data_IF_635484274548
#
_entry.id   IF_635484274548
#
_cell.length_a   1.000
_cell.length_b   1.000
_cell.length_c   1.000
_cell.angle_alpha   90.00
_cell.angle_beta   90.00
_cell.angle_gamma   90.00
#
_symmetry.space_group_name_H-M   'P 1'
#
loop_
_entity.id
_entity.type
_entity.pdbx_description
1 polymer ?
#
# COMPACT_ATOMS: atom_id res chain seq x y z
N UNK A 1 -43.54 -49.45 21.89
CA UNK A 1 -42.66 -48.42 22.43
C UNK A 1 -41.56 -47.84 21.19
N UNK A 2 -41.54 -46.46 20.92
CA UNK A 2 -41.43 -45.97 20.51
C UNK A 2 -39.66 -45.63 19.43
N UNK A 3 -39.30 -46.13 18.59
CA UNK A 3 -37.84 -45.42 18.40
C UNK A 3 -37.95 -44.79 16.74
N UNK A 4 -38.41 -43.04 17.09
CA UNK A 4 -38.20 -42.52 15.88
C UNK A 4 -36.79 -42.38 15.39
N UNK A 5 -36.51 -42.54 13.69
CA UNK A 5 -35.22 -42.66 13.10
C UNK A 5 -35.69 -41.10 12.46
N UNK A 6 -35.22 -39.63 13.22
CA UNK A 6 -34.88 -38.89 12.44
C UNK A 6 -33.73 -38.85 12.27
N UNK A 7 -33.36 -39.29 10.62
CA UNK A 7 -32.21 -39.01 10.18
C UNK A 7 -32.29 -37.35 9.95
N UNK A 8 -31.14 -36.50 10.72
CA UNK A 8 -31.27 -35.25 10.42
C UNK A 8 -31.16 -34.93 8.72
N UNK A 9 -31.76 -34.13 8.00
CA UNK A 9 -31.43 -33.58 7.04
C UNK A 9 -29.97 -33.25 6.63
N UNK A 10 -29.27 -33.65 5.82
CA UNK A 10 -28.12 -32.92 5.35
C UNK A 10 -28.25 -31.93 4.82
N UNK A 11 -27.70 -30.78 5.51
CA UNK A 11 -27.83 -29.33 4.88
C UNK A 11 -26.99 -28.95 4.13
N UNK A 12 -27.17 -29.69 2.44
CA UNK A 12 -26.53 -29.18 1.15
C UNK A 12 -27.44 -27.93 1.10
N UNK A 13 -26.98 -26.66 0.69
CA UNK A 13 -27.97 -25.60 0.44
C UNK A 13 -28.78 -26.24 -1.08
N UNK A 14 -30.15 -25.24 -0.62
CA UNK A 14 -30.89 -25.60 -1.88
C UNK A 14 -30.73 -25.01 -2.91
N UNK A 15 -30.87 -25.48 -3.97
CA UNK A 15 -30.07 -25.13 -5.50
C UNK A 15 -30.83 -23.60 -5.91
N UNK A 16 -31.56 -23.20 -5.56
CA UNK A 16 -32.52 -21.63 -5.52
C UNK A 16 -31.40 -20.59 -5.15
N UNK A 17 -31.01 -21.21 -3.56
CA UNK A 17 -29.91 -20.02 -3.20
C UNK A 17 -29.07 -20.09 -4.06
N UNK A 18 -27.98 -20.83 -4.51
CA UNK A 18 -26.73 -21.28 -5.25
C UNK A 18 -26.99 -20.54 -6.44
N UNK A 19 -27.93 -20.49 -6.89
CA UNK A 19 -28.39 -19.45 -8.04
C UNK A 19 -28.43 -18.15 -8.08
N UNK A 20 -29.57 -17.56 -6.68
CA UNK A 20 -30.19 -16.31 -6.56
C UNK A 20 -28.08 -15.92 -6.15
N UNK A 21 -27.66 -16.82 -5.25
CA UNK A 21 -26.04 -16.37 -4.72
C UNK A 21 -25.65 -15.81 -5.92
N UNK A 22 -25.39 -16.87 -6.99
CA UNK A 22 -24.54 -16.90 -8.58
C UNK A 22 -24.84 -15.85 -9.37
N UNK A 23 -26.21 -15.26 -9.71
CA UNK A 23 -26.44 -13.87 -9.84
C UNK A 23 -26.97 -12.63 -9.42
N UNK A 24 -26.48 -12.74 -8.00
CA UNK A 24 -26.04 -11.74 -7.67
C UNK A 24 -24.61 -11.31 -7.44
N UNK A 25 -23.78 -12.09 -7.64
CA UNK A 25 -22.51 -12.37 -7.86
C UNK A 25 -22.42 -11.67 -9.18
N UNK A 26 -23.07 -12.19 -10.55
CA UNK A 26 -23.13 -11.48 -11.64
C UNK A 26 -22.99 -10.17 -11.62
N UNK A 27 -24.24 -9.84 -10.71
CA UNK A 27 -24.32 -8.53 -11.23
C UNK A 27 -24.06 -7.90 -10.55
N UNK A 28 -22.88 -7.90 -9.24
CA UNK A 28 -21.76 -7.03 -8.79
C UNK A 28 -20.45 -6.79 -10.03
N UNK A 29 -20.72 -8.40 -10.06
CA UNK A 29 -19.33 -8.34 -11.39
C UNK A 29 -19.15 -7.19 -12.85
N UNK A 30 -20.62 -7.28 -13.11
CA UNK A 30 -21.27 -6.46 -14.01
C UNK A 30 -20.67 -5.17 -13.84
N UNK A 31 -21.31 -4.66 -12.51
CA UNK A 31 -20.90 -3.54 -12.42
C UNK A 31 -19.48 -3.22 -12.20
N UNK A 32 -18.77 -4.03 -11.59
CA UNK A 32 -17.32 -3.59 -11.29
C UNK A 32 -16.20 -3.69 -13.00
N UNK A 33 -16.87 -4.76 -13.60
CA UNK A 33 -16.09 -4.90 -14.82
C UNK A 33 -16.64 -4.79 -16.16
N UNK A 34 -17.53 -3.94 -15.72
CA UNK A 34 -17.97 -3.39 -17.12
C UNK A 34 -18.65 -4.00 -18.25
N UNK A 35 -17.93 -3.60 -19.27
CA UNK A 35 -18.60 -4.55 -20.76
C UNK A 35 -17.55 -5.93 -20.93
N UNK A 36 -16.77 -6.03 -20.67
CA UNK A 36 -15.46 -7.37 -20.29
C UNK A 36 -15.48 -7.83 -19.17
N UNK A 37 -16.68 -7.41 -18.39
CA UNK A 37 -16.53 -8.50 -17.02
C UNK A 37 -16.51 -9.75 -16.60
N UNK A 38 -16.49 -10.25 -17.87
CA UNK A 38 -16.69 -12.15 -18.13
C UNK A 38 -15.25 -12.23 -18.39
N UNK A 39 -14.59 -11.58 -19.23
CA UNK A 39 -13.18 -11.89 -19.56
C UNK A 39 -12.65 -12.79 -19.25
N UNK A 40 -11.88 -12.42 -17.68
CA UNK A 40 -11.13 -13.21 -16.60
C UNK A 40 -11.83 -14.49 -15.93
N UNK A 41 -12.98 -14.81 -16.15
CA UNK A 41 -14.27 -15.68 -15.44
C UNK A 41 -13.98 -16.73 -16.83
N UNK A 42 -14.21 -16.10 -17.65
CA UNK A 42 -14.02 -16.87 -19.29
C UNK A 42 -12.93 -18.10 -19.48
N UNK A 43 -11.91 -16.95 -19.47
CA UNK A 43 -10.61 -18.10 -19.02
C UNK A 43 -10.82 -18.93 -18.28
N UNK A 44 -10.87 -18.33 -17.32
CA UNK A 44 -10.25 -19.57 -15.61
C UNK A 44 -11.60 -20.56 -16.28
N UNK A 45 -12.64 -20.40 -16.60
CA UNK A 45 -13.84 -21.81 -16.82
C UNK A 45 -13.19 -22.69 -17.74
N UNK A 46 -12.27 -22.13 -18.71
CA UNK A 46 -11.67 -23.23 -19.76
C UNK A 46 -11.05 -24.37 -19.08
N UNK A 47 -10.35 -23.99 -17.72
CA UNK A 47 -9.27 -24.58 -17.28
C UNK A 47 -9.98 -25.03 -15.87
N UNK A 48 -11.17 -24.79 -15.43
CA UNK A 48 -12.05 -25.09 -14.01
C UNK A 48 -13.24 -24.30 -14.18
N UNK A 49 -14.50 -24.88 -14.31
CA UNK A 49 -15.50 -24.17 -14.36
C UNK A 49 -16.00 -24.01 -12.90
N UNK A 50 -15.62 -24.84 -12.23
CA UNK A 50 -15.82 -24.76 -10.75
C UNK A 50 -15.45 -23.35 -10.07
N UNK A 51 -13.87 -23.30 -10.55
CA UNK A 51 -13.04 -22.17 -10.02
C UNK A 51 -13.84 -20.97 -10.41
N UNK A 52 -14.62 -20.98 -11.44
CA UNK A 52 -14.72 -19.67 -12.02
C UNK A 52 -16.41 -19.45 -11.77
N UNK A 53 -17.15 -20.39 -11.12
CA UNK A 53 -18.20 -20.08 -10.84
C UNK A 53 -17.41 -19.44 -8.92
N UNK A 54 -16.63 -20.39 -8.26
CA UNK A 54 -16.69 -19.87 -6.72
C UNK A 54 -16.21 -18.64 -6.95
N UNK A 55 -14.90 -17.81 -8.06
CA UNK A 55 -14.84 -16.63 -8.00
C UNK A 55 -15.99 -15.69 -8.29
N UNK A 56 -16.91 -15.87 -8.79
CA UNK A 56 -18.25 -15.16 -8.13
C UNK A 56 -19.15 -15.50 -7.46
N UNK A 57 -19.57 -16.70 -7.57
CA UNK A 57 -20.05 -16.63 -6.16
C UNK A 57 -19.54 -16.21 -4.98
N UNK A 58 -18.54 -15.97 -4.60
CA UNK A 58 -17.93 -15.90 -3.02
C UNK A 58 -17.58 -14.44 -3.40
N UNK A 59 -16.39 -14.06 -3.83
CA UNK A 59 -16.30 -12.63 -4.04
C UNK A 59 -16.81 -11.51 -4.15
N UNK A 60 -17.94 -12.10 -5.37
CA UNK A 60 -19.02 -11.28 -5.52
C UNK A 60 -20.15 -11.19 -5.10
N UNK A 61 -20.98 -12.35 -5.35
CA UNK A 61 -22.17 -12.83 -4.69
C UNK A 61 -22.72 -12.98 -2.94
N UNK A 62 -21.30 -13.63 -1.96
CA UNK A 62 -21.17 -13.26 -0.83
C UNK A 62 -20.71 -12.22 -0.28
N UNK A 63 -19.56 -11.76 -0.70
CA UNK A 63 -18.88 -9.98 -0.08
C UNK A 63 -19.07 -8.79 -0.41
N UNK A 64 -19.04 -8.33 -1.99
CA UNK A 64 -19.09 -7.69 -1.89
C UNK A 64 -20.11 -7.16 -2.72
N UNK A 65 -20.99 -8.31 -2.62
CA UNK A 65 -22.70 -7.79 -2.82
C UNK A 65 -23.63 -7.67 -1.73
N UNK A 66 -22.69 -7.17 -0.18
CA UNK A 66 -23.13 -7.19 0.93
C UNK A 66 -23.69 -5.28 1.22
N UNK A 67 -24.71 -5.36 2.15
CA UNK A 67 -24.88 -4.45 2.23
C UNK A 67 -23.92 -3.63 3.16
N UNK A 68 -23.76 -2.23 3.51
CA UNK A 68 -23.16 -1.38 4.71
C UNK A 68 -21.86 -0.81 4.36
N UNK A 69 -21.38 -1.25 2.90
CA UNK A 69 -20.19 -0.58 2.29
C UNK A 69 -20.53 0.05 0.68
N UNK A 70 -20.58 1.13 0.30
CA UNK A 70 -21.10 1.15 -1.13
C UNK A 70 -19.60 0.67 -2.11
N UNK A 71 -19.92 0.44 -3.07
CA UNK A 71 -19.09 -0.06 -3.99
C UNK A 71 -17.64 0.94 -4.47
N UNK A 72 -17.79 1.69 -4.41
CA UNK A 72 -17.13 2.53 -4.44
C UNK A 72 -15.92 2.64 -3.47
N UNK A 73 -16.40 2.69 -2.49
CA UNK A 73 -15.69 2.73 -1.46
C UNK A 73 -15.06 1.59 -1.29
N UNK A 74 -15.95 0.14 -1.67
CA UNK A 74 -15.32 -1.30 -1.74
C UNK A 74 -13.75 -0.95 -2.55
N UNK A 75 -14.27 -0.65 -4.06
CA UNK A 75 -12.84 -0.57 -4.96
C UNK A 75 -12.45 -0.17 -4.78
N UNK A 76 -11.87 1.15 -3.52
CA UNK A 76 -11.16 1.70 -2.78
C UNK A 76 -10.29 0.97 -2.10
N UNK A 77 -11.11 0.19 -1.14
CA UNK A 77 -10.39 -0.88 -0.76
C UNK A 77 -9.47 -1.86 -0.74
N UNK A 78 -9.97 -2.55 -2.16
CA UNK A 78 -9.54 -3.69 -3.02
C UNK A 78 -8.26 -3.08 -3.93
N UNK A 79 -8.24 -2.29 -4.60
CA UNK A 79 -7.07 -1.42 -4.73
C UNK A 79 -6.23 -1.26 -3.64
N UNK A 80 -6.28 -0.73 -2.70
CA UNK A 80 -5.42 -0.76 -1.50
C UNK A 80 -4.81 -2.09 -1.05
N UNK A 81 -5.65 -3.66 -1.07
CA UNK A 81 -5.13 -4.46 -0.70
C UNK A 81 -4.80 -5.41 -1.48
N UNK A 82 -4.82 -5.07 -2.87
CA UNK A 82 -4.45 -5.70 -4.55
C UNK A 82 -2.64 -4.77 -4.23
N UNK A 83 -2.77 -3.59 -4.04
CA UNK A 83 -1.46 -2.93 -4.27
C UNK A 83 -0.16 -3.47 -3.01
N UNK A 84 -1.30 -3.90 -1.58
CA UNK A 84 -0.38 -4.16 -0.14
C UNK A 84 0.00 -5.41 -0.75
N UNK A 85 -1.07 -5.92 -1.61
CA UNK A 85 -0.16 -7.88 -1.80
C UNK A 85 1.01 -7.95 -3.15
N UNK A 86 0.55 -6.54 -4.12
CA UNK A 86 2.07 -6.28 -4.90
C UNK A 86 2.44 -7.29 -5.33
N UNK A 87 1.82 -8.60 -5.81
CA UNK A 87 2.21 -9.40 -7.52
C UNK A 87 0.78 -9.89 -7.96
N UNK A 88 -0.17 -9.39 -7.70
CA UNK A 88 -1.63 -9.58 -8.69
C UNK A 88 -2.02 -8.21 -9.39
N UNK A 89 -0.87 -8.19 -10.50
CA UNK A 89 -1.07 -6.72 -11.29
C UNK A 89 -2.43 -6.85 -12.65
N UNK A 90 -2.75 -8.06 -12.88
CA UNK A 90 -4.04 -8.57 -13.45
C UNK A 90 -4.83 -8.03 -12.64
N UNK A 91 -5.35 -8.44 -11.83
CA UNK A 91 -6.25 -8.16 -10.76
C UNK A 91 -6.32 -6.67 -10.12
N UNK A 92 -5.12 -6.05 -10.04
CA UNK A 92 -4.93 -4.88 -9.79
C UNK A 92 -5.71 -3.75 -11.11
N UNK A 93 -4.74 -3.90 -12.10
CA UNK A 93 -5.79 -3.05 -13.13
C UNK A 93 -7.24 -3.74 -13.02
N UNK A 94 -7.67 -4.66 -13.03
CA UNK A 94 -9.23 -5.33 -12.84
C UNK A 94 -9.82 -4.00 -12.16
N UNK A 95 -9.47 -4.34 -10.67
CA UNK A 95 -9.81 -3.23 -9.59
C UNK A 95 -9.96 -1.99 -10.41
N UNK A 96 -9.20 -1.36 -10.69
CA UNK A 96 -8.52 -0.41 -10.78
C UNK A 96 -9.60 0.46 -11.62
N UNK A 97 -10.14 -0.19 -12.87
CA UNK A 97 -10.75 -0.17 -14.04
C UNK A 97 -12.16 -0.06 -13.65
N UNK A 98 -12.76 -1.02 -12.40
CA UNK A 98 -13.67 -1.46 -11.66
C UNK A 98 -13.71 -0.33 -10.87
N UNK A 99 -12.76 0.30 -9.81
CA UNK A 99 -13.37 1.65 -9.41
C UNK A 99 -14.12 2.68 -10.28
N UNK A 100 -13.75 3.44 -11.49
CA UNK A 100 -13.82 4.05 -12.17
C UNK A 100 -15.07 3.52 -13.00
N UNK A 101 -15.45 2.03 -12.80
CA UNK A 101 -16.78 1.96 -13.61
C UNK A 101 -18.32 1.96 -12.50
N UNK A 102 -17.50 2.44 -10.96
CA UNK A 102 -18.53 2.23 -10.03
C UNK A 102 -18.56 3.94 -9.57
N UNK A 103 -17.78 4.55 -10.16
CA UNK A 103 -17.89 6.20 -9.58
C UNK A 103 -16.73 6.68 -9.23
N UNK A 104 -15.92 6.38 -9.29
CA UNK A 104 -14.33 6.98 -8.77
C UNK A 104 -13.85 7.82 -9.79
N UNK A 105 -12.67 8.19 -9.76
CA UNK A 105 -11.85 9.01 -10.67
C UNK A 105 -10.52 8.86 -10.84
N UNK A 106 -10.13 9.02 -11.93
CA UNK A 106 -9.03 9.16 -11.97
C UNK A 106 -7.79 9.54 -10.62
N UNK A 107 -8.22 10.59 -10.28
CA UNK A 107 -7.84 11.06 -8.62
C UNK A 107 -7.85 10.25 -7.64
N UNK A 108 -9.11 9.71 -7.59
CA UNK A 108 -8.74 8.28 -7.09
C UNK A 108 -7.88 7.64 -6.73
N UNK A 109 -7.30 7.05 -7.86
CA UNK A 109 -6.72 5.98 -8.04
C UNK A 109 -4.82 6.66 -7.89
N UNK A 110 -4.71 7.97 -8.19
CA UNK A 110 -3.39 8.49 -7.70
C UNK A 110 -3.03 8.75 -6.48
N UNK A 111 -4.31 8.93 -5.55
CA UNK A 111 -4.44 9.45 -4.38
C UNK A 111 -4.58 8.13 -3.34
N UNK A 112 -4.68 6.56 -3.90
CA UNK A 112 -4.50 5.76 -3.01
C UNK A 112 -3.08 5.09 -3.37
N UNK A 113 -2.24 5.68 -4.67
CA UNK A 113 -0.81 5.23 -4.88
C UNK A 113 -0.15 6.32 -3.59
N UNK A 114 -0.55 7.47 -3.54
CA UNK A 114 0.16 8.37 -2.45
C UNK A 114 0.08 7.93 -0.96
N UNK A 115 -1.06 7.19 -0.64
CA UNK A 115 -1.39 6.62 0.43
C UNK A 115 -0.81 5.35 0.49
N UNK A 116 -0.59 4.70 -0.23
CA UNK A 116 0.81 3.16 -0.45
C UNK A 116 2.11 3.79 -0.51
N UNK A 117 2.51 4.98 -0.69
CA UNK A 117 3.73 5.36 -0.82
C UNK A 117 3.79 5.39 1.14
N UNK A 118 3.02 6.07 1.51
CA UNK A 118 3.67 6.38 2.86
C UNK A 118 3.22 5.05 4.19
N UNK A 119 2.21 3.87 3.69
CA UNK A 119 2.07 3.19 4.24
C UNK A 119 2.94 1.79 3.72
N UNK A 120 2.33 1.43 2.81
CA UNK A 120 3.75 0.37 1.90
C UNK A 120 5.07 0.82 1.38
N UNK A 121 5.29 2.02 1.86
CA UNK A 121 6.80 2.29 0.80
C UNK A 121 6.34 2.86 -0.95
N UNK A 122 7.43 3.33 -1.08
CA UNK A 122 7.96 4.16 -2.61
C UNK A 122 7.72 2.64 -3.68
N UNK A 123 8.01 1.67 -3.22
CA UNK A 123 8.06 0.25 -4.31
C UNK A 123 6.78 -0.13 -4.84
N UNK A 124 5.88 0.05 -3.83
CA UNK A 124 4.41 -0.15 -3.82
C UNK A 124 3.68 0.96 -5.20
N UNK A 125 4.15 2.31 -4.94
CA UNK A 125 3.78 3.37 -5.92
C UNK A 125 4.27 2.87 -7.64
N UNK A 126 5.64 2.71 -7.20
CA UNK A 126 6.40 2.74 -8.66
C UNK A 126 5.64 2.00 -9.26
N UNK A 127 5.49 0.48 -8.98
CA UNK A 127 4.74 -0.25 -10.29
C UNK A 127 3.32 -0.17 -10.11
N UNK A 128 2.58 0.53 -9.63
CA UNK A 128 1.16 1.39 -9.45
C UNK A 128 1.00 1.91 -10.84
N UNK A 129 2.27 2.70 -10.89
CA UNK A 129 2.06 4.40 -12.16
C UNK A 129 1.84 3.13 -13.48
N UNK A 130 2.52 2.60 -14.10
CA UNK A 130 2.43 1.91 -15.27
C UNK A 130 0.75 1.37 -15.52
N UNK A 131 0.43 0.87 -14.27
CA UNK A 131 -0.98 0.46 -14.61
C UNK A 131 -2.33 1.90 -14.55
N UNK A 132 -1.54 2.88 -14.10
CA UNK A 132 -2.51 3.60 -14.20
C UNK A 132 -2.15 4.73 -14.98
N UNK A 133 -1.19 4.67 -15.95
CA UNK A 133 -0.75 5.07 -17.01
C UNK A 133 -1.76 4.42 -18.75
N UNK A 134 -1.51 3.43 -17.78
CA UNK A 134 -2.42 2.16 -19.33
C UNK A 134 -3.49 2.44 -18.81
N UNK A 135 -4.05 2.51 -17.89
CA UNK A 135 -5.39 2.55 -17.53
C UNK A 135 -6.35 4.39 -18.34
N UNK A 136 -5.33 5.08 -18.48
CA UNK A 136 -5.69 6.27 -18.66
C UNK A 136 -5.55 6.71 -19.89
N UNK A 137 -4.52 6.01 -20.63
CA UNK A 137 -4.69 5.77 -22.07
C UNK A 137 -5.66 4.98 -23.11
N UNK A 138 -6.05 3.73 -22.49
CA UNK A 138 -6.78 2.46 -22.82
C UNK A 138 -8.28 3.62 -22.58
N UNK A 139 -8.43 4.42 -21.87
CA UNK A 139 -9.67 4.36 -21.89
C UNK A 139 -9.81 6.08 -22.19
N UNK A 140 -9.03 6.97 -22.35
CA UNK A 140 -8.67 8.29 -23.17
C UNK A 140 -9.10 9.12 -21.98
N UNK A 141 -9.16 8.98 -21.06
CA UNK A 141 -9.15 9.79 -19.93
C UNK A 141 -8.16 11.26 -19.70
N UNK A 142 -8.69 12.22 -19.99
CA UNK A 142 -7.68 13.21 -20.17
C UNK A 142 -7.63 13.29 -18.42
N UNK A 143 -5.80 13.71 -18.03
CA UNK A 143 -5.46 13.82 -16.79
C UNK A 143 -4.56 14.93 -16.59
N UNK A 144 -4.56 15.46 -15.89
CA UNK A 144 -3.87 16.43 -15.50
C UNK A 144 -3.16 16.39 -14.03
N UNK A 145 -1.98 15.84 -13.86
CA UNK A 145 -1.48 15.57 -12.40
C UNK A 145 -1.14 17.17 -12.08
N UNK A 146 -1.37 16.61 -10.59
CA UNK A 146 -0.89 17.39 -9.54
C UNK A 146 0.19 18.23 -9.25
N UNK A 147 0.74 19.04 -9.47
CA UNK A 147 1.96 19.86 -9.51
C UNK A 147 2.75 19.88 -7.85
N UNK A 148 3.66 19.58 -7.65
CA UNK A 148 4.75 19.61 -6.42
C UNK A 148 4.33 21.31 -6.27
N UNK A 149 4.28 21.41 -4.81
CA UNK A 149 3.90 22.84 -4.20
C UNK A 149 5.56 22.80 -3.69
N UNK A 150 6.82 24.05 -4.09
CA UNK A 150 7.40 24.22 -3.20
C UNK A 150 6.92 24.63 -1.50
N UNK A 151 8.34 24.26 -0.44
CA UNK A 151 7.97 24.95 0.66
C UNK A 151 8.99 25.48 1.21
N UNK A 152 8.99 26.79 1.66
CA UNK A 152 10.22 27.89 2.28
C UNK A 152 10.57 27.44 3.77
N UNK A 153 10.69 26.02 3.80
CA UNK A 153 10.58 26.05 5.17
C UNK A 153 9.54 26.32 6.23
N UNK A 154 9.71 25.49 7.22
CA UNK A 154 8.22 25.09 8.35
C UNK A 154 6.94 24.66 8.47
N UNK A 155 6.58 25.33 7.09
CA UNK A 155 4.96 24.87 6.29
C UNK A 155 4.70 23.04 6.45
N UNK A 156 6.14 22.56 6.40
CA UNK A 156 5.80 21.25 6.07
C UNK A 156 4.98 20.63 7.55
N UNK A 157 6.06 20.63 8.57
CA UNK A 157 5.94 19.99 10.17
C UNK A 157 4.17 20.60 10.45
N UNK A 158 4.21 22.41 10.18
CA UNK A 158 2.76 22.81 10.28
C UNK A 158 1.88 21.98 9.83
N UNK A 159 1.32 21.52 8.55
CA UNK A 159 0.42 21.14 7.28
C UNK A 159 0.55 19.51 8.23
N UNK A 160 1.57 18.68 8.36
CA UNK A 160 1.50 17.45 8.33
C UNK A 160 0.79 17.49 10.26
N UNK A 161 0.88 18.57 10.79
CA UNK A 161 0.20 18.56 12.43
C UNK A 161 -1.20 18.69 12.46
N UNK A 162 -1.89 19.26 11.29
CA UNK A 162 -3.11 20.11 11.14
C UNK A 162 -3.53 18.56 10.29
N UNK A 163 -3.09 18.24 9.16
CA UNK A 163 -3.67 16.75 8.88
C UNK A 163 -3.71 15.92 9.94
N UNK A 164 -2.90 15.34 10.65
CA UNK A 164 -3.02 14.79 12.08
C UNK A 164 -3.48 15.20 12.60
N UNK A 165 -3.89 15.79 13.18
CA UNK A 165 -5.18 16.62 13.75
C UNK A 165 -6.86 16.38 13.36
N UNK A 166 -6.59 16.43 11.95
CA UNK A 166 -8.15 16.62 11.57
C UNK A 166 -8.29 14.79 10.57
N UNK A 167 -7.61 13.70 10.63
CA UNK A 167 -7.27 12.55 10.33
C UNK A 167 -6.92 11.38 11.89
N UNK A 168 -6.60 11.82 12.69
CA UNK A 168 -6.03 10.89 13.46
C UNK A 168 -7.16 11.33 15.07
N UNK A 169 -7.71 12.68 15.08
CA UNK A 169 -8.80 13.06 16.13
C UNK A 169 -8.36 12.78 17.59
N UNK A 170 -6.77 12.67 17.98
CA UNK A 170 -6.04 12.22 19.15
C UNK A 170 -4.84 13.63 19.30
N UNK A 171 -4.35 13.98 20.34
CA UNK A 171 -3.14 14.70 20.54
C UNK A 171 -1.77 14.02 19.73
N UNK A 172 -1.09 15.06 18.38
CA UNK A 172 0.41 14.34 18.05
C UNK A 172 1.08 14.10 19.40
N UNK A 173 1.21 14.84 20.32
CA UNK A 173 1.90 13.88 21.41
C UNK A 173 2.34 13.01 21.95
N UNK A 174 1.23 11.82 21.81
CA UNK A 174 1.50 10.67 22.13
C UNK A 174 1.93 9.94 21.29
N UNK A 175 1.38 9.75 19.50
CA UNK A 175 2.13 9.12 18.65
C UNK A 175 3.90 9.61 18.48
N UNK A 176 4.24 10.94 18.57
CA UNK A 176 5.41 11.38 19.04
C UNK A 176 6.22 10.71 19.76
N UNK A 177 5.61 10.43 21.13
CA UNK A 177 6.25 9.94 22.39
C UNK A 177 6.53 8.41 21.84
N UNK A 178 5.63 7.56 21.62
CA UNK A 178 5.98 6.37 21.04
C UNK A 178 7.55 6.07 20.63
N UNK A 179 7.84 7.04 20.01
CA UNK A 179 9.69 6.80 19.30
C UNK A 179 10.62 8.25 19.37
N UNK A 180 10.05 9.05 19.53
CA UNK A 180 10.47 10.13 19.44
C UNK A 180 12.04 10.51 20.33
N UNK A 181 11.85 9.25 21.33
CA UNK A 181 13.20 9.80 22.28
C UNK A 181 14.11 8.97 22.05
N UNK A 182 13.39 7.40 21.09
CA UNK A 182 15.23 6.73 20.47
C UNK A 182 15.58 7.67 18.65
N UNK A 183 14.26 8.08 18.17
CA UNK A 183 14.90 8.76 17.07
C UNK A 183 13.84 9.92 16.50
N UNK A 184 14.44 11.34 17.36
CA UNK A 184 13.62 12.21 17.03
C UNK A 184 13.39 12.52 15.11
N UNK A 185 14.25 12.03 14.42
CA UNK A 185 14.17 12.42 13.27
C UNK A 185 12.72 11.32 12.63
N UNK A 186 12.85 10.71 12.93
CA UNK A 186 11.96 9.98 12.41
C UNK A 186 10.34 10.28 12.95
N UNK A 187 10.00 10.59 13.87
CA UNK A 187 8.93 11.04 14.49
C UNK A 187 8.86 12.54 13.65
N UNK A 188 9.74 12.90 13.48
CA UNK A 188 9.18 14.51 13.06
C UNK A 188 9.53 14.08 11.49
N UNK A 189 9.79 13.17 10.38
CA UNK A 189 9.66 12.79 9.22
C UNK A 189 8.01 12.27 9.22
N UNK A 190 7.63 11.78 10.16
CA UNK A 190 6.24 10.92 9.78
C UNK A 190 5.43 11.66 10.18
N UNK A 191 5.47 13.19 10.84
CA UNK A 191 4.43 14.11 10.79
C UNK A 191 4.60 14.96 9.75
N UNK A 192 6.14 15.32 8.67
CA UNK A 192 6.34 16.23 7.85
C UNK A 192 5.65 15.40 6.60
N UNK A 193 6.82 13.99 6.10
CA UNK A 193 6.39 13.11 5.35
C UNK A 193 4.53 12.80 5.19
N UNK A 194 4.37 11.73 6.01
CA UNK A 194 3.42 11.02 5.47
C UNK A 194 2.38 11.74 6.15
N UNK A 195 1.99 12.63 7.02
CA UNK A 195 1.23 13.58 7.41
C UNK A 195 1.16 14.40 6.50
N UNK A 196 1.97 14.87 6.48
CA UNK A 196 2.16 16.71 5.55
C UNK A 196 2.18 16.52 4.21
N UNK A 197 2.53 16.10 3.76
CA UNK A 197 2.94 15.91 1.88
C UNK A 197 1.80 14.62 1.40
N UNK A 198 1.64 13.43 2.64
CA UNK A 198 1.14 12.03 2.08
C UNK A 198 -0.13 12.31 1.95
N UNK A 199 -0.72 12.21 3.18
CA UNK A 199 -2.11 12.06 4.10
C UNK A 199 -2.48 13.99 3.70
N UNK A 200 -2.30 14.92 4.40
CA UNK A 200 -2.76 16.24 3.53
C UNK A 200 -3.55 16.48 2.64
N UNK A 201 -3.19 15.70 1.35
CA UNK A 201 -3.50 15.84 -0.04
C UNK A 201 -5.11 16.03 -0.04
N UNK A 202 -6.05 16.48 -0.29
CA UNK A 202 -7.39 16.92 -0.05
C UNK A 202 -8.50 16.21 -1.34
N UNK A 203 -7.84 15.55 -1.98
CA UNK A 203 -8.61 14.54 -3.25
C UNK A 203 -10.03 13.59 -2.52
N UNK A 204 -9.49 12.63 -1.06
CA UNK A 204 -9.81 11.39 -0.58
C UNK A 204 -9.78 12.02 0.86
N UNK A 205 -11.75 12.00 1.18
CA UNK A 205 -12.53 12.47 2.39
C UNK A 205 -11.29 11.51 3.60
N UNK A 206 -10.95 12.34 4.66
CA UNK A 206 -10.44 11.35 5.84
C UNK A 206 -11.46 9.92 6.43
N UNK A 207 -11.99 9.39 5.97
CA UNK A 207 -13.13 8.49 6.34
C UNK A 207 -12.47 7.34 5.39
N UNK A 208 -12.69 7.72 4.26
CA UNK A 208 -12.22 6.58 2.90
C UNK A 208 -10.30 6.53 3.04
N UNK A 209 -9.61 7.46 2.95
CA UNK A 209 -8.76 7.19 3.74
C UNK A 209 -7.99 6.15 4.91
N UNK A 210 -9.08 6.24 5.65
CA UNK A 210 -8.47 5.52 6.75
C UNK A 210 -9.20 3.79 6.39
N UNK A 211 -10.50 3.74 5.59
CA UNK A 211 -10.79 2.30 5.81
C UNK A 211 -9.94 2.02 4.34
N UNK A 212 -9.17 2.52 3.45
CA UNK A 212 -7.96 2.38 2.34
C UNK A 212 -6.68 1.74 3.34
N UNK A 213 -6.59 2.89 3.56
CA UNK A 213 -5.13 2.51 5.16
C UNK A 213 -5.35 0.87 6.04
N UNK A 214 -6.51 1.06 6.41
CA UNK A 214 -6.71 -0.52 7.38
C UNK A 214 -6.53 -1.35 6.22
N UNK A 215 -7.61 -1.83 5.19
CA UNK A 215 -7.52 -2.35 4.12
C UNK A 215 -5.67 -2.82 3.84
N UNK A 216 -4.71 -2.21 3.62
CA UNK A 216 -3.76 -2.27 3.32
C UNK A 216 -2.62 -2.78 4.26
N UNK A 217 -3.17 -2.46 5.39
CA UNK A 217 -2.01 -2.89 6.74
C UNK A 217 -3.07 -4.39 7.19
N UNK A 218 -4.12 -4.41 7.23
CA UNK A 218 -4.64 -5.89 6.94
C UNK A 218 -4.00 -6.68 5.70
N UNK A 219 -4.17 -6.22 4.82
CA UNK A 219 -3.53 -6.93 3.85
C UNK A 219 -2.20 -7.38 3.68
N UNK A 220 -0.88 -6.72 4.54
CA UNK A 220 0.09 -7.19 4.96
C UNK A 220 0.56 -8.20 6.30
N UNK A 221 -0.71 -7.66 7.36
CA UNK A 221 -1.29 -8.44 8.49
C UNK A 221 0.08 -8.41 9.40
N UNK A 222 1.26 -8.03 9.46
CA UNK A 222 2.64 -8.08 10.39
C UNK A 222 2.36 -6.29 10.99
N UNK A 223 1.13 -5.24 11.40
CA UNK A 223 1.26 -4.27 11.46
C UNK A 223 -0.02 -3.90 12.38
N UNK A 224 -0.28 -4.57 13.36
CA UNK A 224 -1.21 -4.58 14.46
C UNK A 224 -1.48 -2.98 14.55
N UNK A 225 -0.61 -2.21 15.50
CA UNK A 225 -0.60 -1.19 16.25
C UNK A 225 -0.99 0.06 15.41
N UNK A 226 -0.08 -0.41 13.97
CA UNK A 226 -0.47 0.98 13.10
C UNK A 226 -2.38 0.90 12.79
N UNK A 227 -2.68 -0.74 12.13
CA UNK A 227 -3.93 -0.97 11.87
C UNK A 227 -4.90 -0.42 12.93
N UNK A 228 -4.58 -0.56 14.34
CA UNK A 228 -5.75 -0.19 15.21
C UNK A 228 -5.90 0.83 15.40
N UNK A 229 -4.72 1.77 15.25
CA UNK A 229 -4.56 2.97 14.96
C UNK A 229 -5.52 3.58 14.33
N UNK A 230 -5.47 3.38 12.88
CA UNK A 230 -6.49 3.85 11.90
C UNK A 230 -7.94 3.14 11.77
N UNK A 231 -8.44 2.06 12.51
CA UNK A 231 -9.49 1.78 12.89
C UNK A 231 -10.19 2.66 13.80
N UNK A 232 -9.33 3.17 15.02
CA UNK A 232 -9.85 3.88 16.06
C UNK A 232 -10.04 5.37 15.37
N UNK A 233 -9.28 5.69 14.66
CA UNK A 233 -9.44 7.27 14.04
C UNK A 233 -10.67 6.89 12.91
N UNK A 234 -10.51 5.68 12.29
CA UNK A 234 -11.99 6.06 11.26
C UNK A 234 -13.37 5.95 12.43
N UNK A 235 -13.59 5.56 13.34
CA UNK A 235 -14.55 5.52 14.08
C UNK A 235 -14.63 7.24 14.28
N UNK A 236 -13.44 7.96 14.97
CA UNK A 236 -14.00 9.24 14.83
C UNK A 236 -13.80 10.32 14.14
N UNK A 237 -13.55 9.98 12.60
CA UNK A 237 -13.60 10.24 11.58
C UNK A 237 -15.32 10.45 10.93
N UNK A 238 -16.02 9.47 11.86
CA UNK A 238 -17.37 9.10 11.17
C UNK A 238 -17.40 7.66 10.79
N UNK A 239 -16.48 6.98 10.38
CA UNK A 239 -16.43 5.22 9.88
C UNK A 239 -17.81 4.19 10.73
N UNK A 240 -18.46 3.83 10.64
CA UNK A 240 -19.39 3.01 11.26
C UNK A 240 -18.66 1.59 11.33
N UNK A 241 -18.71 1.03 12.91
CA UNK A 241 -18.44 -0.32 12.90
C UNK A 241 -18.43 -1.20 11.26
N UNK A 242 -19.60 -0.87 10.86
CA UNK A 242 -20.37 -1.36 9.55
C UNK A 242 -19.56 -1.67 8.53
N UNK A 243 -19.01 -0.53 8.05
CA UNK A 243 -17.95 -0.17 7.40
C UNK A 243 -17.04 -0.85 7.14
N UNK A 244 -16.41 -0.54 8.52
CA UNK A 244 -15.21 -1.16 9.06
C UNK A 244 -15.33 -2.73 8.53
N UNK A 245 -15.88 -3.45 9.11
CA UNK A 245 -16.07 -4.79 8.70
C UNK A 245 -16.29 -5.37 7.87
N UNK A 246 -17.00 -4.35 7.06
CA UNK A 246 -17.13 -4.75 5.47
C UNK A 246 -16.16 -4.59 4.48
N UNK A 247 -15.05 -3.42 5.23
CA UNK A 247 -13.70 -3.45 4.80
C UNK A 247 -13.28 -4.55 4.82
N UNK A 248 -13.28 -5.12 5.78
CA UNK A 248 -11.89 -6.41 6.48
C UNK A 248 -12.44 -7.37 5.90
N UNK A 249 -13.52 -7.81 6.16
CA UNK A 249 -14.16 -8.71 5.08
C UNK A 249 -13.39 -8.80 3.85
N UNK A 250 -13.74 -7.87 2.79
CA UNK A 250 -12.92 -8.01 1.57
C UNK A 250 -11.05 -8.75 1.81
N UNK A 251 -10.81 -8.75 2.86
CA UNK A 251 -9.10 -8.89 2.94
C UNK A 251 -9.52 -10.45 2.76
N UNK A 252 -10.47 -11.51 3.57
CA UNK A 252 -10.66 -12.53 2.83
C UNK A 252 -10.31 -12.92 1.39
N UNK A 253 -10.89 -12.36 0.56
CA UNK A 253 -10.82 -12.24 -0.70
C UNK A 253 -9.56 -12.64 -1.39
N UNK A 254 -8.84 -11.51 -1.18
CA UNK A 254 -7.91 -10.67 -1.31
C UNK A 254 -6.37 -11.11 -1.01
N UNK A 255 -6.61 -11.39 0.52
CA UNK A 255 -5.14 -11.88 1.34
C UNK A 255 -5.58 -13.04 1.90
N UNK A 256 -6.63 -13.73 1.48
CA UNK A 256 -7.21 -14.83 2.53
C UNK A 256 -7.85 -15.14 3.85
N UNK A 257 -8.48 -15.89 4.49
CA UNK A 257 -9.08 -15.66 5.98
C UNK A 257 -8.07 -15.30 6.69
N UNK A 258 -6.61 -15.86 7.43
CA UNK A 258 -6.04 -15.67 7.93
C UNK A 258 -5.51 -14.18 8.14
N UNK A 259 -5.36 -13.34 7.17
CA UNK A 259 -5.01 -12.16 7.29
C UNK A 259 -6.24 -11.47 7.64
N UNK A 260 -7.54 -11.88 7.33
CA UNK A 260 -8.93 -10.99 7.46
C UNK A 260 -9.15 -11.50 9.03
N UNK A 261 -8.89 -12.54 9.14
CA UNK A 261 -9.07 -13.08 10.98
C UNK A 261 -8.30 -12.54 11.87
N UNK A 262 -7.13 -12.14 11.34
CA UNK A 262 -5.53 -10.97 12.36
C UNK A 262 -6.29 -9.76 12.30
N UNK A 263 -7.00 -9.22 11.42
CA UNK A 263 -7.26 -8.31 11.58
C UNK A 263 -9.06 -8.20 12.12
N UNK A 264 -9.81 -8.68 11.76
CA UNK A 264 -10.61 -8.81 12.79
C UNK A 264 -11.01 -9.09 14.21
N UNK A 265 -9.27 -9.43 14.92
CA UNK A 265 -8.88 -9.35 16.10
C UNK A 265 -8.63 -8.07 16.43
N UNK A 266 -8.19 -7.56 15.59
CA UNK A 266 -7.66 -5.81 15.96
C UNK A 266 -8.39 -4.86 15.78
N UNK A 267 -9.39 -4.88 14.61
CA UNK A 267 -10.82 -4.40 15.44
C UNK A 267 -11.96 -4.58 16.26
N UNK A 268 -11.87 -5.69 16.88
CA UNK A 268 -12.47 -6.29 18.19
C UNK A 268 -11.79 -5.58 19.00
N UNK A 269 -10.79 -5.20 19.05
CA UNK A 269 -9.59 -4.09 19.90
C UNK A 269 -10.06 -3.05 19.94
N UNK A 270 -10.00 -2.01 18.52
CA UNK A 270 -10.35 -0.92 18.23
C UNK A 270 -12.15 -0.96 18.69
N UNK A 271 -13.00 -1.65 18.82
CA UNK A 271 -14.53 -1.47 18.70
C UNK A 271 -14.48 -1.45 20.58
N UNK A 272 -14.05 -1.77 21.02
CA UNK A 272 -13.78 -1.24 22.91
C UNK A 272 -13.76 -0.23 23.04
N UNK A 273 -14.55 0.09 24.14
CA UNK A 273 -14.31 1.64 24.76
C UNK A 273 -12.86 1.42 25.77
N UNK A 274 -12.22 2.78 25.32
CA UNK A 274 -10.77 2.35 26.82
C UNK A 274 -11.78 3.09 27.46
N UNK A 275 -11.65 2.51 28.94
CA UNK A 275 -11.84 2.59 29.96
C UNK A 275 -10.06 3.63 30.06
N UNK A 276 -9.92 4.74 30.08
CA UNK A 276 -9.02 5.49 30.61
C UNK A 276 -7.32 4.71 30.68
N UNK A 277 -6.90 4.67 29.14
CA UNK A 277 -4.97 4.38 29.60
C UNK A 277 -4.53 6.27 29.54
N UNK A 278 -4.24 5.96 30.93
CA UNK A 278 -3.46 7.36 31.43
C UNK A 278 -2.43 7.76 29.97
N UNK A 279 -2.53 9.11 30.12
CA UNK A 279 -1.83 10.15 29.30
C UNK A 279 -0.34 10.02 30.02
N UNK A 280 0.44 9.53 28.98
CA UNK A 280 1.79 9.77 29.82
C UNK A 280 2.19 11.03 29.23
N UNK A 281 1.77 12.27 30.24
CA UNK A 281 2.61 13.50 29.53
C UNK A 281 3.54 13.08 29.35
N UNK A 282 4.02 13.62 27.76
CA UNK A 282 5.60 13.82 27.88
C UNK A 282 5.57 15.53 27.28
N UNK A 283 6.10 16.09 27.96
CA UNK A 283 6.69 17.11 27.80
C UNK A 283 7.51 17.36 26.53
N UNK A 284 6.63 17.14 25.04
CA UNK A 284 7.20 17.32 23.69
C UNK A 284 7.28 18.83 23.91
N UNK A 285 8.49 19.85 24.02
CA UNK A 285 8.18 21.42 24.31
C UNK A 285 7.74 21.64 22.37
N UNK A 286 7.06 22.20 22.72
CA UNK A 286 6.07 23.03 21.55
C UNK A 286 7.10 24.29 20.98
N UNK A 287 8.15 23.60 20.34
CA UNK A 287 9.18 24.46 19.42
C UNK A 287 9.00 23.58 18.38
N UNK A 288 7.41 24.15 17.18
CA UNK A 288 7.72 23.31 15.69
C UNK A 288 9.59 23.48 15.31
N UNK A 289 9.74 21.89 15.46
CA UNK A 289 11.03 21.80 14.45
C UNK A 289 11.21 22.81 13.06
N UNK A 290 12.63 23.26 12.86
CA UNK A 290 12.77 23.98 12.09
C UNK A 290 13.11 23.24 10.93
N UNK A 291 11.91 22.91 9.83
CA UNK A 291 12.28 21.99 8.80
C UNK A 291 12.95 22.95 7.81
N UNK A 292 13.97 22.78 6.90
CA UNK A 292 14.45 22.96 5.96
C UNK A 292 13.48 23.25 4.66
N UNK A 293 14.00 24.15 3.69
CA UNK A 293 13.37 24.30 2.76
C UNK A 293 14.04 23.15 1.93
N UNK A 294 12.73 22.64 0.82
CA UNK A 294 12.47 21.84 0.01
C UNK A 294 13.43 21.94 -1.17
N UNK A 295 13.90 23.07 -1.55
CA UNK A 295 15.41 23.57 -2.54
C UNK A 295 16.20 22.72 -2.04
N UNK A 296 16.68 22.92 -0.49
CA UNK A 296 18.25 22.39 -0.29
C UNK A 296 17.87 21.11 -0.09
N UNK A 297 16.96 20.13 0.41
CA UNK A 297 16.25 18.94 0.70
C UNK A 297 16.67 18.39 -1.03
N UNK A 298 15.71 18.51 -1.76
CA UNK A 298 15.97 18.41 -3.40
C UNK A 298 17.59 18.30 -3.74
N UNK A 299 18.47 19.31 -3.50
CA UNK A 299 19.66 19.90 -4.28
C UNK A 299 20.71 18.66 -3.17
N UNK A 300 20.34 18.11 -2.09
CA UNK A 300 21.19 17.29 -1.43
C UNK A 300 20.75 16.11 -1.56
N UNK A 301 19.54 15.89 -2.42
CA UNK A 301 18.66 14.73 -2.81
C UNK A 301 19.35 14.24 -4.10
N UNK A 302 19.44 14.90 -4.96
CA UNK A 302 19.56 14.41 -6.18
C UNK A 302 21.70 14.54 -6.15
N UNK A 303 22.47 15.15 -5.62
CA UNK A 303 23.52 14.85 -5.30
C UNK A 303 23.97 13.12 -4.56
N UNK A 304 23.00 12.92 -3.84
CA UNK A 304 23.25 11.91 -3.26
C UNK A 304 22.44 10.32 -4.27
N UNK A 305 21.36 10.68 -5.33
CA UNK A 305 20.89 10.16 -6.22
C UNK A 305 22.13 9.81 -7.62
N UNK A 306 23.03 11.13 -8.03
CA UNK A 306 23.92 11.04 -8.75
C UNK A 306 24.92 9.98 -8.30
N UNK A 307 25.27 10.15 -6.85
CA UNK A 307 26.41 9.99 -6.37
C UNK A 307 26.17 7.95 -6.60
N UNK A 308 25.05 7.63 -6.31
CA UNK A 308 24.80 6.07 -6.10
C UNK A 308 24.17 5.80 -7.73
N UNK A 309 23.56 6.37 -8.44
CA UNK A 309 22.68 5.44 -9.18
C UNK A 309 23.06 5.52 -11.05
N UNK A 310 24.04 6.13 -10.82
CA UNK A 310 24.58 5.85 -12.71
C UNK A 310 23.30 6.32 -13.45
N UNK A 311 22.68 7.57 -13.30
CA UNK A 311 21.29 7.48 -14.36
C UNK A 311 20.23 7.00 -14.38
N UNK A 312 20.06 5.60 -13.55
CA UNK A 312 18.96 4.71 -13.72
C UNK A 312 18.13 5.28 -12.47
N UNK A 313 18.41 6.11 -11.30
CA UNK A 313 17.71 6.36 -10.71
C UNK A 313 16.64 7.79 -10.99
N UNK A 314 17.30 8.72 -11.60
CA UNK A 314 16.88 9.57 -12.74
C UNK A 314 15.70 9.33 -13.30
N UNK A 315 15.49 8.20 -14.45
CA UNK A 315 15.39 7.15 -14.92
C UNK A 315 13.56 6.89 -14.25
N UNK A 316 13.54 6.42 -12.81
CA UNK A 316 12.73 6.22 -11.92
C UNK A 316 11.78 7.29 -11.75
N UNK A 317 12.64 8.52 -11.18
CA UNK A 317 11.75 9.59 -11.00
C UNK A 317 10.81 10.36 -12.20
N UNK A 318 11.82 10.12 -13.14
CA UNK A 318 10.80 10.54 -14.46
C UNK A 318 9.33 10.19 -14.71
N UNK A 319 9.83 8.68 -14.53
CA UNK A 319 8.79 7.81 -14.96
C UNK A 319 7.41 8.46 -14.23
N UNK A 320 7.70 9.45 -13.11
CA UNK A 320 6.24 9.54 -12.58
C UNK A 320 5.76 11.31 -13.50
N UNK A 321 6.61 11.56 -14.13
CA UNK A 321 6.16 12.95 -14.73
C UNK A 321 4.66 13.70 -15.00
N UNK A 322 4.12 12.76 -15.69
CA UNK A 322 2.55 12.53 -16.96
C UNK A 322 1.84 12.56 -15.81
N UNK A 323 2.25 11.86 -14.47
CA UNK A 323 0.81 11.18 -13.68
C UNK A 323 0.66 11.66 -12.28
N UNK A 324 1.88 11.31 -11.65
CA UNK A 324 2.26 11.52 -10.08
C UNK A 324 3.55 12.19 -10.31
N UNK A 325 3.55 13.56 -10.61
CA UNK A 325 5.22 13.95 -10.45
C UNK A 325 5.58 14.21 -9.08
N UNK A 326 4.61 14.39 -8.26
CA UNK A 326 4.97 14.96 -6.77
C UNK A 326 5.85 13.35 -6.02
N UNK A 327 5.30 12.50 -6.42
CA UNK A 327 5.91 10.85 -6.02
C UNK A 327 7.67 11.08 -6.66
N UNK A 328 7.46 11.62 -7.76
CA UNK A 328 9.11 11.96 -7.92
C UNK A 328 10.23 12.45 -7.15
N UNK A 329 9.54 13.88 -6.67
CA UNK A 329 9.98 14.92 -6.01
C UNK A 329 10.40 13.91 -4.78
N UNK A 330 9.27 13.53 -4.37
CA UNK A 330 9.23 12.95 -2.50
C UNK A 330 10.55 11.55 -2.59
N UNK A 331 10.66 10.84 -3.65
CA UNK A 331 11.94 9.97 -3.96
C UNK A 331 13.18 10.45 -3.62
N UNK A 332 12.93 11.84 -4.45
CA UNK A 332 14.66 13.01 -4.29
C UNK A 332 14.41 13.43 -2.77
N UNK A 333 13.52 13.98 -2.19
CA UNK A 333 13.72 14.94 -1.37
C UNK A 333 13.47 14.23 -0.43
N UNK A 334 12.54 13.24 -0.27
CA UNK A 334 12.69 12.19 1.30
C UNK A 334 13.57 11.36 0.99
N UNK A 335 13.39 10.48 0.06
CA UNK A 335 14.28 9.38 0.25
C UNK A 335 15.81 9.39 0.21
N UNK A 336 16.47 10.36 -0.84
CA UNK A 336 17.68 10.55 -0.87
C UNK A 336 18.51 11.99 -0.41
N UNK A 337 17.27 13.19 0.27
CA UNK A 337 17.85 13.83 0.71
C UNK A 337 17.78 13.96 2.02
N UNK A 338 16.51 12.96 2.44
CA UNK A 338 16.34 12.86 4.44
C UNK A 338 17.21 11.92 4.33
N UNK A 339 16.88 10.60 3.57
CA UNK A 339 17.18 9.20 4.77
C UNK A 339 18.80 8.68 3.36
N UNK A 340 19.02 8.54 2.58
CA UNK A 340 20.06 8.46 2.25
C UNK A 340 21.48 9.03 2.01
N UNK A 341 21.61 10.65 2.35
CA UNK A 341 22.13 11.17 2.36
C UNK A 341 22.76 11.05 3.86
N UNK A 342 22.15 10.32 5.15
CA UNK A 342 22.44 10.92 6.15
C UNK A 342 23.80 10.41 6.21
N UNK A 343 25.43 10.84 7.84
CA UNK A 343 25.98 10.38 7.98
C UNK A 343 25.52 9.41 8.50
N UNK A 344 26.30 8.31 9.00
CA UNK A 344 26.25 6.78 9.77
C UNK A 344 26.42 5.53 9.35
N UNK A 345 26.19 5.47 7.45
CA UNK A 345 26.69 4.34 7.10
C UNK A 345 26.83 5.06 6.04
N UNK A 346 27.52 4.43 5.27
CA UNK A 346 28.35 4.55 3.75
C UNK A 346 27.87 4.30 2.95
N UNK A 347 27.14 4.85 1.40
CA UNK A 347 27.01 4.58 0.42
C UNK A 347 26.77 3.02 0.09
N UNK A 348 27.68 2.16 0.27
CA UNK A 348 27.66 0.87 -0.04
C UNK A 348 26.49 0.09 0.70
N UNK A 349 27.50 0.23 1.86
CA UNK A 349 26.28 -0.81 3.14
C UNK A 349 24.61 -0.28 3.13
N UNK A 350 24.46 1.50 2.65
CA UNK A 350 23.30 1.70 2.62
C UNK A 350 22.48 1.35 1.45
N UNK A 351 23.25 0.56 0.22
CA UNK A 351 22.53 0.04 -1.14
C UNK A 351 22.44 -1.33 -0.53
N UNK A 352 23.63 -2.17 -0.14
CA UNK A 352 23.73 -3.63 0.14
C UNK A 352 22.36 -3.67 1.41
N UNK A 353 22.29 -2.49 2.32
CA UNK A 353 21.01 -2.96 2.96
C UNK A 353 19.49 -2.45 1.66
N UNK A 354 19.59 -1.94 1.17
CA UNK A 354 17.95 -1.54 0.45
C UNK A 354 18.47 -2.67 -0.41
N UNK A 355 19.52 -3.66 -0.97
CA UNK A 355 18.73 -4.59 -1.87
C UNK A 355 18.55 -5.95 -0.51
N UNK A 356 18.90 -6.40 0.29
CA UNK A 356 18.39 -7.04 1.19
C UNK A 356 16.72 -6.78 1.81
N UNK A 357 16.89 -5.66 1.92
CA UNK A 357 14.99 -5.44 2.13
C UNK A 357 13.93 -5.71 0.92
N UNK A 358 14.41 -5.15 -0.45
CA UNK A 358 13.81 -5.28 -1.18
C UNK A 358 13.89 -6.80 -1.45
N UNK A 359 14.93 -7.68 -1.52
CA UNK A 359 14.54 -9.55 -1.36
C UNK A 359 13.87 -9.60 -0.25
N UNK A 360 14.39 -9.56 0.24
CA UNK A 360 13.28 -10.08 1.26
C UNK A 360 11.97 -9.57 1.18
N UNK A 361 11.08 -8.77 0.69
CA UNK A 361 9.79 -8.67 0.36
C UNK A 361 9.29 -9.40 -0.68
N UNK A 362 10.54 -9.88 -1.50
CA UNK A 362 10.01 -10.63 -2.69
C UNK A 362 8.49 -10.49 -3.42
N UNK A 363 8.41 -9.31 -3.52
CA UNK A 363 7.49 -9.43 -4.73
C UNK A 363 7.24 -8.33 -5.92
N UNK A 364 6.71 -8.85 -6.71
CA UNK A 364 6.52 -8.36 -8.03
C UNK A 364 6.97 -6.58 -7.70
N UNK A 365 6.47 -5.48 -7.06
CA UNK A 365 6.55 -4.24 -6.83
C UNK A 365 8.34 -4.21 -6.68
N UNK A 366 8.76 -4.77 -5.89
CA UNK A 366 10.44 -4.48 -5.50
C UNK A 366 11.48 -5.16 -6.54
N UNK A 367 10.95 -5.79 -7.68
CA UNK A 367 11.98 -6.56 -8.72
C UNK A 367 12.35 -4.83 -9.49
N UNK A 368 11.80 -4.07 -9.75
CA UNK A 368 12.44 -2.89 -10.19
C UNK A 368 13.76 -2.13 -9.16
N UNK A 369 13.03 -1.40 -8.31
CA UNK A 369 13.96 -0.87 -7.17
C UNK A 369 14.73 -1.87 -6.86
N UNK A 370 14.77 -3.17 -6.72
CA UNK A 370 16.11 -4.03 -6.30
C UNK A 370 16.88 -3.99 -7.46
N UNK A 371 16.85 -3.78 -8.89
CA UNK A 371 17.45 -3.79 -9.85
C UNK A 371 18.21 -2.30 -9.54
N UNK A 372 17.18 -1.26 -9.35
CA UNK A 372 18.16 -0.28 -8.76
C UNK A 372 19.18 -0.34 -8.17
N UNK A 373 18.89 -0.42 -6.80
CA UNK A 373 19.66 -0.67 -5.47
C UNK A 373 21.12 -1.86 -5.80
N UNK A 374 21.20 -2.72 -6.98
CA UNK A 374 22.21 -3.65 -6.73
C UNK A 374 23.10 -2.72 -7.90
N UNK A 375 22.32 -2.50 -9.28
CA UNK A 375 23.58 -1.36 -9.97
C UNK A 375 23.85 -0.20 -9.04
N UNK A 376 23.14 0.53 -8.09
CA UNK A 376 23.50 1.41 -7.80
C UNK A 376 24.71 1.16 -6.53
N UNK A 377 24.68 -0.09 -5.56
CA UNK A 377 25.46 -0.91 -4.66
C UNK A 377 27.11 -0.90 -5.79
N UNK A 378 27.06 -1.43 -7.02
CA UNK A 378 28.18 -1.82 -7.65
C UNK A 378 28.63 -0.33 -8.16
N UNK A 379 28.15 0.79 -8.67
CA UNK A 379 29.08 2.22 -8.49
C UNK A 379 29.15 2.49 -7.66
N UNK A 380 28.78 2.34 -5.99
CA UNK A 380 29.33 2.78 -4.83
C UNK A 380 30.17 1.55 -4.13
N UNK A 381 30.70 0.77 -5.27
CA UNK A 381 32.05 0.01 -4.90
C UNK A 381 31.94 -1.31 -3.84
N UNK A 382 30.44 -1.82 -4.27
CA UNK A 382 30.10 -3.19 -3.98
C UNK A 382 30.75 -4.21 -5.20
N UNK A 383 31.94 -5.43 -4.59
CA UNK A 383 31.29 -6.26 -5.32
C UNK A 383 30.27 -6.79 -5.47
N UNK A 384 30.54 -8.22 -6.52
CA UNK A 384 29.13 -8.93 -7.40
C UNK A 384 28.94 -10.14 -6.24
N UNK A 385 30.40 -10.04 -5.27
CA UNK A 385 30.34 -11.50 -4.15
C UNK A 385 30.07 -10.78 -2.70
N UNK A 386 29.90 -9.20 -2.44
CA UNK A 386 29.22 -8.87 -1.46
C UNK A 386 27.78 -8.65 -1.68
N UNK A 387 27.39 -8.39 -3.01
CA UNK A 387 25.63 -8.10 -3.28
C UNK A 387 25.15 -10.15 -3.38
N UNK A 388 25.95 -10.82 -3.48
CA UNK A 388 25.83 -12.44 -3.41
C UNK A 388 25.77 -12.48 -2.04
N UNK A 389 26.73 -12.47 -1.38
CA UNK A 389 26.47 -12.88 -0.10
C UNK A 389 25.33 -11.95 1.04
N UNK A 390 25.38 -10.93 0.66
CA UNK A 390 24.13 -9.72 1.15
C UNK A 390 23.11 -11.03 1.03
N UNK A 391 22.46 -11.27 -0.15
CA UNK A 391 21.42 -12.00 -0.80
C UNK A 391 21.41 -13.36 -0.60
N UNK A 392 22.16 -13.97 -0.21
CA UNK A 392 22.24 -15.80 -0.14
C UNK A 392 22.04 -15.11 2.19
N UNK A 393 22.64 -14.56 2.96
CA UNK A 393 22.08 -14.28 4.23
C UNK A 393 20.78 -14.07 4.57
N UNK A 394 19.93 -13.52 3.35
CA UNK A 394 18.65 -13.56 3.47
C UNK A 394 17.60 -15.02 3.50
N UNK A 395 18.60 -16.11 3.16
CA UNK A 395 17.63 -17.40 2.94
C UNK A 395 17.35 -17.62 4.29
N UNK A 396 17.92 -17.76 5.89
CA UNK A 396 17.69 -18.00 6.93
C UNK A 396 16.17 -17.32 7.15
N UNK A 397 15.98 -16.31 6.73
CA UNK A 397 14.82 -15.16 7.00
C UNK A 397 13.90 -15.12 6.13
N UNK A 398 13.77 -15.50 5.14
CA UNK A 398 12.86 -15.23 4.03
C UNK A 398 12.30 -16.53 3.43
N UNK A 399 13.57 -17.82 3.30
CA UNK A 399 13.13 -18.85 2.50
C UNK A 399 14.24 -18.31 1.14
N UNK A 400 14.21 -20.07 0.42
CA UNK A 400 15.05 -20.02 -0.51
C UNK A 400 14.20 -19.54 -1.54
N UNK A 401 12.93 -19.39 -2.46
CA UNK A 401 12.29 -18.56 -3.11
C UNK A 401 12.74 -17.75 -3.63
N UNK A 402 12.51 -16.76 -2.67
CA UNK A 402 12.45 -15.10 -2.39
C UNK A 402 13.92 -14.85 -2.50
N UNK A 403 15.09 -15.90 -2.44
CA UNK A 403 16.57 -15.22 -2.91
C UNK A 403 16.49 -15.64 -4.04
N UNK A 404 16.29 -16.88 -4.66
CA UNK A 404 16.61 -17.30 -5.85
C UNK A 404 15.59 -16.24 -6.74
N UNK A 405 14.76 -15.50 -6.20
CA UNK A 405 13.84 -14.37 -7.45
C UNK A 405 15.02 -13.28 -7.58
N UNK A 406 15.54 -13.17 -6.21
CA UNK A 406 16.78 -11.91 -6.14
C UNK A 406 17.99 -12.04 -7.16
N UNK A 407 18.61 -13.68 -6.46
CA UNK A 407 20.01 -13.75 -7.47
C UNK A 407 19.30 -14.11 -9.06
N UNK A 408 18.49 -14.06 -9.36
CA UNK A 408 18.24 -14.22 -10.94
C UNK A 408 18.55 -12.57 -10.98
N UNK A 409 17.31 -11.71 -10.41
CA UNK A 409 17.68 -10.47 -10.98
C UNK A 409 19.03 -9.73 -10.71
N UNK A 410 19.94 -10.16 -9.92
CA UNK A 410 21.48 -9.69 -9.69
C UNK A 410 22.31 -10.26 -10.76
N UNK A 411 22.02 -11.56 -11.33
CA UNK A 411 22.80 -12.31 -12.30
C UNK A 411 22.77 -11.61 -13.63
N UNK A 412 21.11 -11.08 -13.66
CA UNK A 412 20.63 -10.36 -15.06
C UNK A 412 21.29 -8.65 -15.27
N UNK A 413 21.54 -7.60 -14.16
CA UNK A 413 22.08 -6.65 -13.82
C UNK A 413 23.56 -7.00 -13.92
N UNK A 414 24.07 -8.22 -13.57
CA UNK A 414 25.61 -8.45 -13.54
C UNK A 414 25.77 -8.83 -15.22
N UNK A 415 25.09 -9.29 -15.82
CA UNK A 415 25.33 -9.54 -17.44
C UNK A 415 25.84 -8.62 -18.19
N UNK A 416 24.78 -7.71 -17.70
CA UNK A 416 24.82 -6.17 -18.50
C UNK A 416 25.52 -5.01 -18.58
N UNK A 417 26.47 -5.27 -17.29
CA UNK A 417 27.70 -4.79 -17.20
C UNK A 417 28.77 -5.60 -17.81
N UNK A 418 29.24 -6.50 -18.48
CA UNK A 418 30.18 -7.37 -18.78
C UNK A 418 30.27 -6.85 -20.45
N UNK A 419 29.31 -5.97 -21.20
CA UNK A 419 29.06 -5.58 -22.67
C UNK A 419 29.42 -3.79 -22.11
#
# INVERSE_FOLDING_TARGET
MAHDKTASDNDAPRSDDAEARHARGLAILRQIGGPEYDGPIGRLARVSPDMARFTVDYPYGDVLSRPGLDLRLRQLCNVGSLIAQGSVQPQLRFHMEGLLNVGGSAQDLVEVMFIATAILGFPAAINTIGIVRQILADRSIPFSPILPQADAGGSRYARGLRAFGELMQGPPSDYLASFGAITPELAQWSIEFAFGDVLARGELESKAKHLVIASMLATVGNREDALRLHLESALKVGATKEEIIEALIQVSVYAGFPAALNAFGVAAQAFQKRDDVPAVASAVRSSTPGSESGARRRQRGLAALAATSGGSGEAVVRSFEDVAPEIGQMIVEHSYGDIFSRPGLDPKTRELTACAALAGRATRTTETPLRVHINAALNVGASREEIVETLLNMAAYFGFPAVQGAMRIAGEEFRKRVL
#
